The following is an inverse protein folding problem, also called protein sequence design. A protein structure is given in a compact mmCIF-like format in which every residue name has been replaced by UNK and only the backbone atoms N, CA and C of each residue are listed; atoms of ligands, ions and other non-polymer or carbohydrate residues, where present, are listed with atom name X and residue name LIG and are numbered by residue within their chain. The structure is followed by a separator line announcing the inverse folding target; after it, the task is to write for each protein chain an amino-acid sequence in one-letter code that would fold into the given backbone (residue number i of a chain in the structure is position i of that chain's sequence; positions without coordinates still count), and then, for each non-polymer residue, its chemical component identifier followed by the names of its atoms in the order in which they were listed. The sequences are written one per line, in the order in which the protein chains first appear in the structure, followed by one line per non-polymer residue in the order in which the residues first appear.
data_IF_832984878285
#
_entry.id   IF_832984878285
#
_cell.length_a   1.000
_cell.length_b   1.000
_cell.length_c   1.000
_cell.angle_alpha   90.00
_cell.angle_beta   90.00
_cell.angle_gamma   90.00
#
_symmetry.space_group_name_H-M   'P 1'
#
loop_
_entity.id
_entity.type
_entity.pdbx_description
1 polymer ?
#
# COMPACT_ATOMS: atom_id res chain seq x y z
N UNK A 1 -18.19 1.76 -21.55
CA UNK A 1 -19.06 0.71 -20.59
C UNK A 1 -17.99 0.53 -19.78
N UNK A 2 -17.49 0.92 -18.77
CA UNK A 2 -16.39 0.62 -17.70
C UNK A 2 -17.07 -1.06 -17.17
N UNK A 3 -16.46 -2.10 -17.39
CA UNK A 3 -16.23 -3.57 -17.26
C UNK A 3 -16.20 -3.61 -15.77
N UNK A 4 -16.58 -4.16 -14.69
CA UNK A 4 -15.89 -4.05 -12.97
C UNK A 4 -15.60 -5.79 -13.46
N UNK A 5 -14.02 -5.84 -13.20
CA UNK A 5 -13.85 -7.47 -12.93
C UNK A 5 -13.73 -7.64 -11.26
N UNK A 6 -15.19 -8.45 -11.18
CA UNK A 6 -15.07 -9.22 -10.18
C UNK A 6 -14.13 -10.59 -9.78
N UNK A 7 -12.95 -10.37 -8.86
CA UNK A 7 -12.41 -12.14 -9.15
C UNK A 7 -13.31 -12.31 -7.19
N UNK A 8 -13.94 -13.84 -8.09
CA UNK A 8 -14.84 -14.34 -6.35
C UNK A 8 -14.10 -15.47 -6.20
N UNK A 9 -14.15 -16.21 -5.09
CA UNK A 9 -13.39 -17.76 -4.45
C UNK A 9 -14.85 -18.82 -4.51
N UNK A 10 -14.38 -19.60 -4.77
CA UNK A 10 -15.77 -20.77 -4.19
C UNK A 10 -14.98 -20.79 -2.90
N UNK A 11 -15.85 -21.74 -1.99
CA UNK A 11 -16.52 -22.48 -0.79
C UNK A 11 -14.92 -23.64 -0.38
N UNK A 12 -14.33 -23.85 -1.92
CA UNK A 12 -12.84 -24.91 -2.23
C UNK A 12 -11.65 -24.08 -2.17
N UNK A 13 -11.93 -22.91 -2.03
CA UNK A 13 -10.84 -21.81 -2.67
C UNK A 13 -10.05 -21.75 -4.53
N UNK A 14 -11.08 -22.27 -5.38
CA UNK A 14 -11.02 -22.56 -6.73
C UNK A 14 -10.99 -21.12 -7.37
N UNK A 15 -10.05 -20.10 -7.90
CA UNK A 15 -10.23 -19.44 -8.32
C UNK A 15 -11.95 -19.60 -9.60
N UNK A 16 -13.04 -18.44 -9.14
CA UNK A 16 -13.64 -18.78 -10.73
C UNK A 16 -13.49 -17.75 -11.49
N UNK A 17 -12.99 -17.90 -12.50
CA UNK A 17 -12.36 -16.82 -13.87
C UNK A 17 -13.53 -16.39 -13.93
N UNK A 18 -14.36 -15.11 -13.51
CA UNK A 18 -15.53 -14.56 -14.58
C UNK A 18 -14.84 -13.82 -16.16
N UNK A 19 -14.53 -14.78 -16.83
CA UNK A 19 -13.70 -13.88 -18.04
C UNK A 19 -14.37 -13.07 -18.90
N UNK A 20 -14.32 -11.96 -18.79
CA UNK A 20 -14.28 -11.38 -20.06
C UNK A 20 -14.18 -9.36 -20.03
N UNK A 21 -12.81 -9.43 -19.62
CA UNK A 21 -12.34 -8.52 -19.27
C UNK A 21 -10.74 -8.39 -19.42
N UNK A 22 -10.40 -7.15 -19.70
CA UNK A 22 -8.47 -6.92 -20.34
C UNK A 22 -7.74 -7.78 -18.85
N UNK A 23 -6.85 -8.96 -19.14
CA UNK A 23 -6.06 -9.30 -17.92
C UNK A 23 -5.36 -8.33 -16.90
N UNK A 24 -5.51 -6.68 -17.59
CA UNK A 24 -4.80 -5.72 -16.66
C UNK A 24 -5.98 -4.37 -16.72
N UNK A 25 -6.68 -3.81 -16.00
CA UNK A 25 -7.50 -2.94 -15.95
C UNK A 25 -6.38 -1.50 -15.40
N UNK A 26 -6.57 -0.55 -15.99
CA UNK A 26 -6.38 1.02 -15.73
C UNK A 26 -7.29 2.01 -15.15
N UNK A 27 -6.69 2.28 -13.74
CA UNK A 27 -7.85 3.21 -12.87
C UNK A 27 -6.58 4.45 -12.40
N UNK A 28 -7.32 5.37 -13.27
CA UNK A 28 -7.27 6.96 -12.88
C UNK A 28 -7.40 7.10 -10.72
N UNK A 29 -6.10 7.66 -10.16
CA UNK A 29 -6.34 7.93 -8.61
C UNK A 29 -5.69 9.25 -9.23
N UNK A 30 -6.32 10.57 -8.99
CA UNK A 30 -5.82 11.65 -8.54
C UNK A 30 -5.00 12.15 -10.00
N UNK A 31 -5.37 11.69 -10.97
CA UNK A 31 -5.00 11.40 -12.31
C UNK A 31 -3.18 10.81 -12.30
N UNK A 32 -3.10 10.33 -11.23
CA UNK A 32 -2.17 8.85 -12.02
C UNK A 32 -2.71 7.65 -12.51
N UNK A 33 -2.27 6.98 -13.45
CA UNK A 33 -2.90 5.93 -14.06
C UNK A 33 -1.98 4.42 -13.58
N UNK A 34 -2.85 3.80 -12.61
CA UNK A 34 -2.60 2.30 -11.93
C UNK A 34 -2.69 1.53 -12.37
N UNK A 35 -2.20 0.41 -13.01
CA UNK A 35 -2.20 -0.61 -13.51
C UNK A 35 -2.63 -1.42 -12.57
N UNK A 36 -3.80 -2.07 -12.78
CA UNK A 36 -4.44 -3.24 -11.72
C UNK A 36 -4.39 -4.61 -12.44
N UNK A 37 -3.71 -5.91 -11.99
CA UNK A 37 -4.06 -7.07 -13.07
C UNK A 37 -4.90 -7.80 -12.40
N UNK A 38 -5.73 -8.95 -13.09
CA UNK A 38 -7.17 -9.08 -11.88
C UNK A 38 -6.91 -10.31 -11.05
N UNK A 39 -5.39 -10.63 -10.70
CA UNK A 39 -4.63 -11.40 -9.51
C UNK A 39 -4.30 -10.25 -8.20
N UNK A 40 -4.57 -9.10 -8.42
CA UNK A 40 -4.02 -8.34 -7.54
C UNK A 40 -5.31 -7.72 -6.91
N UNK A 41 -5.39 -7.18 -5.72
CA UNK A 41 -6.38 -6.65 -4.73
C UNK A 41 -6.35 -4.74 -5.77
N UNK A 42 -7.38 -4.62 -5.32
CA UNK A 42 -8.69 -3.52 -5.88
C UNK A 42 -9.52 -2.86 -4.83
N UNK A 43 -9.84 -1.60 -4.58
CA UNK A 43 -10.83 -1.41 -3.48
C UNK A 43 -11.83 -2.06 -4.30
N UNK A 44 -12.72 -2.84 -3.46
CA UNK A 44 -14.49 -2.44 -4.70
C UNK A 44 -15.09 -1.35 -4.55
N UNK A 45 -15.07 -0.76 -3.61
CA UNK A 45 -16.03 0.94 -3.92
C UNK A 45 -15.36 1.85 -4.64
N UNK A 46 -15.64 2.39 -5.80
CA UNK A 46 -15.15 3.21 -6.64
C UNK A 46 -14.64 4.20 -6.00
N UNK A 47 -15.10 4.79 -5.38
CA UNK A 47 -14.81 6.24 -4.73
C UNK A 47 -13.28 6.08 -3.54
N UNK A 48 -13.39 4.67 -2.89
CA UNK A 48 -12.65 4.34 -2.18
C UNK A 48 -11.06 4.58 -2.24
N UNK A 49 -10.93 4.34 -3.20
CA UNK A 49 -9.13 5.01 -3.64
C UNK A 49 -8.63 6.30 -3.32
N UNK A 50 -9.78 7.34 -3.97
CA UNK A 50 -9.95 8.75 -3.96
C UNK A 50 -9.52 9.01 -2.39
N UNK A 51 -10.61 8.50 -1.90
CA UNK A 51 -10.89 8.62 -0.75
C UNK A 51 -10.00 8.54 0.34
N UNK A 52 -9.37 7.32 0.48
CA UNK A 52 -8.30 6.74 1.34
C UNK A 52 -7.05 7.76 1.12
N UNK A 53 -6.84 7.72 -0.61
CA UNK A 53 -5.44 8.46 -0.89
C UNK A 53 -5.57 10.27 -0.55
N UNK A 54 -6.43 10.65 -0.34
CA UNK A 54 -6.77 12.13 0.43
C UNK A 54 -6.56 12.29 1.95
N UNK A 55 -7.43 10.91 2.57
CA UNK A 55 -7.19 10.99 3.85
C UNK A 55 -5.74 10.83 4.52
N UNK A 56 -5.23 9.89 3.73
CA UNK A 56 -3.42 9.63 3.98
C UNK A 56 -3.00 10.40 4.06
N UNK A 57 -3.15 11.12 2.70
CA UNK A 57 -2.40 12.18 2.23
C UNK A 57 -2.32 13.70 3.56
N UNK A 58 -3.48 13.61 3.72
CA UNK A 58 -3.59 14.81 4.62
C UNK A 58 -2.45 14.63 6.40
N UNK A 59 -2.68 13.44 6.64
CA UNK A 59 -2.07 12.69 8.12
C UNK A 59 -0.73 12.09 7.84
N UNK A 60 -0.42 12.19 6.28
CA UNK A 60 1.43 11.77 6.35
C UNK A 60 1.97 13.25 6.39
N UNK A 61 1.99 14.05 6.20
CA UNK A 61 2.40 15.37 6.20
C UNK A 61 3.71 14.96 5.54
N UNK A 62 3.70 14.32 4.42
CA UNK A 62 5.45 14.45 3.69
C UNK A 62 5.65 15.43 3.43
N UNK A 63 7.02 15.78 3.11
CA UNK A 63 7.93 16.73 3.27
C UNK A 63 9.51 16.34 1.79
N UNK A 64 9.32 17.27 1.03
CA UNK A 64 10.24 16.92 0.39
C UNK A 64 11.46 16.30 0.32
N UNK A 65 12.20 15.27 0.07
CA UNK A 65 13.29 14.60 0.77
C UNK A 65 13.16 13.47 1.85
N UNK A 66 11.73 13.00 2.25
CA UNK A 66 11.77 12.20 3.24
C UNK A 66 11.95 11.26 2.88
N UNK A 67 12.44 10.00 3.59
CA UNK A 67 12.14 8.88 2.91
C UNK A 67 10.54 7.92 3.38
N UNK A 68 9.84 7.06 2.64
CA UNK A 68 8.46 7.37 3.60
C UNK A 68 8.39 5.67 2.75
N UNK A 69 7.74 5.01 4.15
CA UNK A 69 7.65 3.38 3.86
C UNK A 69 6.03 3.53 3.55
N UNK A 70 5.42 2.36 2.46
CA UNK A 70 4.15 2.26 1.71
C UNK A 70 4.25 0.24 2.27
N UNK A 71 3.67 0.32 3.28
CA UNK A 71 3.37 -1.15 4.19
C UNK A 71 2.50 -2.04 3.46
N UNK A 72 2.04 -2.90 2.92
CA UNK A 72 1.11 -3.06 2.84
C UNK A 72 0.74 -2.88 1.51
N UNK A 73 1.64 -2.37 0.57
CA UNK A 73 1.29 -1.45 -0.36
C UNK A 73 0.65 -1.73 -1.81
N UNK A 74 0.03 -3.14 -1.93
CA UNK A 74 -0.35 -3.77 -3.17
C UNK A 74 0.27 -3.34 -4.51
N UNK A 75 -0.65 -2.65 -5.28
CA UNK A 75 -0.01 -1.75 -6.49
C UNK A 75 0.67 -0.64 -6.62
N UNK A 76 0.32 0.05 -5.14
CA UNK A 76 1.15 1.19 -5.21
C UNK A 76 0.13 2.76 -4.82
N UNK A 77 -1.23 1.97 -4.50
CA UNK A 77 -2.17 3.18 -4.26
C UNK A 77 -1.67 4.53 -3.77
N UNK A 78 -0.99 4.16 -2.33
CA UNK A 78 -0.50 5.17 -1.89
C UNK A 78 0.70 5.85 -2.12
N UNK A 79 1.48 4.71 -2.24
CA UNK A 79 2.83 5.05 -3.15
C UNK A 79 2.85 6.19 -4.53
N UNK A 80 1.49 6.49 -5.28
CA UNK A 80 1.35 7.26 -6.42
C UNK A 80 1.07 8.52 -6.44
N UNK A 81 0.73 8.85 -4.90
CA UNK A 81 -0.15 10.16 -4.31
C UNK A 81 1.07 11.38 -3.85
N UNK A 82 2.42 10.42 -3.59
CA UNK A 82 3.34 11.03 -2.93
C UNK A 82 4.78 11.05 -3.66
N UNK A 83 4.85 11.11 -5.35
CA UNK A 83 6.04 11.00 -6.05
C UNK A 83 6.08 12.54 -6.41
N UNK A 84 5.55 13.39 -6.54
CA UNK A 84 5.69 14.50 -6.92
C UNK A 84 5.95 15.45 -5.23
N UNK A 85 5.39 15.11 -4.27
CA UNK A 85 5.24 15.49 -3.38
C UNK A 85 7.30 15.28 -2.12
N UNK A 86 7.61 14.30 -2.83
CA UNK A 86 8.35 13.29 -1.75
C UNK A 86 9.48 14.40 -2.60
N UNK A 87 9.78 14.45 -4.20
CA UNK A 87 11.02 14.76 -4.97
C UNK A 87 11.69 14.23 -5.12
N UNK A 88 12.75 14.45 -6.06
CA UNK A 88 13.92 13.43 -6.49
C UNK A 88 15.10 13.25 -5.27
N UNK A 89 14.74 14.03 -4.23
CA UNK A 89 16.13 13.59 -2.98
C UNK A 89 15.04 13.32 -2.24
N UNK A 90 13.74 12.41 -2.10
CA UNK A 90 13.26 11.61 -1.51
C UNK A 90 12.80 10.12 -2.08
N UNK A 91 12.89 9.06 -1.32
CA UNK A 91 12.11 8.00 -1.07
C UNK A 91 11.27 7.28 -1.06
N UNK A 92 10.84 6.40 -2.05
CA UNK A 92 9.53 5.98 -1.39
C UNK A 92 10.02 4.27 -1.64
N UNK A 93 9.95 3.31 -0.08
CA UNK A 93 9.80 2.01 -0.55
C UNK A 93 8.34 1.46 -0.06
N UNK A 94 8.16 0.54 -1.28
CA UNK A 94 6.76 -0.47 -1.41
C UNK A 94 7.10 -1.40 -0.33
N UNK A 95 6.77 -1.70 0.48
CA UNK A 95 6.89 -3.20 0.79
C UNK A 95 5.47 -4.10 0.62
N UNK A 96 5.21 -5.06 -0.26
CA UNK A 96 4.04 -6.12 -0.13
C UNK A 96 4.17 -7.95 -0.42
N UNK A 97 3.29 -8.54 0.34
CA UNK A 97 3.66 -9.77 0.26
C UNK A 97 3.29 -10.62 -1.24
N UNK A 98 2.01 -9.84 -2.60
CA UNK A 98 1.73 -10.48 -3.15
C UNK A 98 2.52 -10.14 -4.62
N UNK A 99 3.06 -11.21 -5.09
CA UNK A 99 3.75 -11.37 -6.61
C UNK A 99 3.11 -10.66 -7.15
N UNK A 100 1.81 -10.84 -7.15
CA UNK A 100 1.06 -9.85 -8.43
C UNK A 100 1.24 -8.68 -8.23
N UNK A 101 0.59 -7.94 -6.85
CA UNK A 101 0.42 -6.65 -6.50
C UNK A 101 2.02 -6.09 -6.96
N UNK A 102 3.09 -6.26 -6.49
CA UNK A 102 4.51 -6.40 -6.75
C UNK A 102 5.15 -5.77 -8.27
N UNK A 103 4.02 -6.76 -8.84
CA UNK A 103 4.57 -7.24 -10.49
C UNK A 103 3.87 -6.43 -11.22
N UNK A 104 2.44 -5.68 -11.00
CA UNK A 104 2.09 -4.19 -10.74
C UNK A 104 2.37 -2.88 -10.30
N UNK A 105 3.03 -2.98 -9.35
CA UNK A 105 3.59 -1.95 -8.99
C UNK A 105 5.44 -1.41 -9.84
N UNK A 106 5.43 -3.01 -10.02
CA UNK A 106 6.72 -2.67 -10.86
C UNK A 106 6.55 -1.75 -12.55
N UNK A 107 5.68 -2.30 -12.51
CA UNK A 107 4.93 -1.69 -14.14
C UNK A 107 4.59 0.04 -13.73
N UNK A 108 3.56 0.32 -12.77
CA UNK A 108 3.32 1.76 -12.37
C UNK A 108 4.22 2.53 -11.96
N UNK A 109 5.60 1.84 -11.59
CA UNK A 109 6.48 2.89 -11.16
C UNK A 109 8.02 2.86 -11.92
N UNK A 110 7.73 2.16 -13.13
CA UNK A 110 9.05 1.79 -13.97
C UNK A 110 10.01 3.02 -14.21
N UNK A 111 9.06 3.96 -14.46
CA UNK A 111 10.13 5.25 -14.74
C UNK A 111 10.54 6.21 -13.57
N UNK A 112 10.40 5.79 -12.14
CA UNK A 112 10.51 6.57 -10.54
C UNK A 112 11.64 5.72 -10.22
N UNK A 113 12.81 6.42 -10.16
CA UNK A 113 14.36 6.10 -9.66
C UNK A 113 14.16 5.83 -8.37
N UNK A 114 13.33 6.91 -7.66
CA UNK A 114 13.30 7.10 -5.69
C UNK A 114 12.25 6.12 -6.28
N UNK A 115 11.92 4.91 -6.35
CA UNK A 115 10.69 3.90 -5.68
C UNK A 115 11.21 2.78 -5.78
N UNK A 116 11.32 2.39 -4.46
CA UNK A 116 12.07 0.75 -4.17
C UNK A 116 10.99 -0.38 -4.44
N UNK A 117 10.82 -1.02 -4.89
CA UNK A 117 9.20 -2.33 -4.77
C UNK A 117 10.28 -3.39 -3.83
N UNK A 118 9.88 -3.88 -2.69
CA UNK A 118 10.44 -5.43 -2.07
C UNK A 118 8.99 -6.16 -2.28
N UNK A 119 9.33 -7.62 -2.77
CA UNK A 119 8.17 -8.43 -2.45
C UNK A 119 8.79 -9.69 -1.53
N UNK A 120 7.43 -9.56 -0.12
CA UNK A 120 7.98 -10.50 0.57
C UNK A 120 6.69 -9.68 2.19
N UNK A 121 7.20 -11.00 3.10
CA UNK A 121 6.18 -10.64 3.99
C UNK A 121 7.18 -9.40 4.55
N UNK A 122 5.87 -8.30 5.42
CA UNK A 122 6.39 -7.08 5.46
C UNK A 122 7.40 -6.98 7.25
N UNK A 123 6.62 -8.21 7.81
CA UNK A 123 7.68 -8.48 8.84
C UNK A 123 9.44 -8.65 8.81
N UNK A 124 9.36 -9.22 7.97
CA UNK A 124 10.54 -10.00 7.55
C UNK A 124 11.55 -8.84 6.66
N UNK A 125 10.99 -7.85 5.93
CA UNK A 125 11.49 -7.01 5.01
C UNK A 125 11.48 -5.42 6.18
N UNK A 126 10.73 -5.27 6.83
CA UNK A 126 10.72 -3.81 7.81
C UNK A 126 11.94 -3.84 8.65
N UNK A 127 12.44 -4.58 9.11
CA UNK A 127 13.68 -4.80 9.73
C UNK A 127 15.08 -4.80 9.27
N UNK A 128 14.97 -4.62 7.84
CA UNK A 128 16.24 -4.04 7.16
C UNK A 128 16.18 -2.69 6.77
N UNK A 129 15.27 -1.74 7.18
CA UNK A 129 15.32 -0.02 7.31
C UNK A 129 15.80 0.19 8.30
N UNK A 130 17.03 1.36 8.29
CA UNK A 130 17.43 2.05 9.65
C UNK A 130 17.08 2.86 9.73
N UNK A 131 16.04 3.57 8.89
CA UNK A 131 15.06 4.43 9.27
C UNK A 131 14.07 4.78 8.38
N UNK A 132 13.10 5.46 8.78
CA UNK A 132 11.80 6.31 7.72
C UNK A 132 11.53 7.27 8.47
N UNK A 133 11.07 8.62 7.27
CA UNK A 133 10.44 9.86 8.01
C UNK A 133 9.25 9.72 8.09
N UNK A 134 8.44 8.74 7.16
CA UNK A 134 6.99 8.45 7.16
C UNK A 134 6.90 6.92 7.32
N UNK A 135 5.64 6.42 7.90
CA UNK A 135 4.94 5.02 7.19
C UNK A 135 3.88 5.38 7.09
N UNK A 136 3.25 4.72 6.29
CA UNK A 136 2.06 4.45 5.60
C UNK A 136 1.49 2.83 5.67
N UNK A 137 0.40 2.40 6.37
CA UNK A 137 0.12 0.94 6.27
C UNK A 137 -1.72 0.82 6.06
N UNK A 138 -1.71 -0.11 5.20
CA UNK A 138 -3.16 -0.80 5.07
C UNK A 138 -2.73 -1.95 5.13
N UNK A 139 -2.94 -2.62 6.55
CA UNK A 139 -2.88 -3.99 6.54
C UNK A 139 -4.13 -4.90 6.40
N UNK A 140 -4.36 -6.52 6.71
CA UNK A 140 -5.24 -6.92 6.58
C UNK A 140 -5.95 -6.90 7.78
N UNK A 141 -7.34 -6.88 7.52
CA UNK A 141 -8.42 -7.96 8.46
C UNK A 141 -7.58 -7.60 10.22
N UNK A 142 -6.95 -8.68 10.52
CA UNK A 142 -5.91 -8.63 11.62
C UNK A 142 -5.35 -8.07 11.96
N UNK A 143 -4.87 -6.89 11.19
CA UNK A 143 -3.90 -5.58 11.71
C UNK A 143 -2.84 -6.00 10.84
N UNK A 144 -1.79 -5.38 11.63
CA UNK A 144 -0.12 -5.66 11.28
C UNK A 144 0.80 -6.51 11.76
N UNK A 145 0.22 -6.94 13.26
CA UNK A 145 1.18 -7.69 14.49
C UNK A 145 2.07 -6.85 14.87
N UNK A 146 2.41 -7.67 16.12
CA UNK A 146 3.15 -6.57 17.23
C UNK A 146 4.47 -6.60 16.76
N UNK A 147 4.86 -7.39 15.94
CA UNK A 147 6.02 -7.16 15.75
C UNK A 147 6.32 -6.15 14.77
N UNK A 148 5.79 -6.05 13.84
CA UNK A 148 5.59 -4.96 12.69
C UNK A 148 5.30 -3.67 13.50
N UNK A 149 4.32 -3.56 14.11
CA UNK A 149 4.21 -2.29 15.08
C UNK A 149 5.58 -2.20 15.68
N UNK A 150 6.54 -2.96 16.34
CA UNK A 150 7.97 -2.22 17.27
C UNK A 150 8.40 -2.09 16.58
N UNK A 151 8.36 -2.60 15.13
CA UNK A 151 9.65 -2.56 14.56
C UNK A 151 9.71 -0.92 13.59
N UNK A 152 8.22 -0.98 13.05
CA UNK A 152 7.97 0.95 13.11
C UNK A 152 8.09 1.74 13.80
N UNK A 153 8.08 1.54 15.16
CA UNK A 153 8.43 2.64 16.19
C UNK A 153 9.96 2.60 16.62
N UNK A 154 10.83 1.68 16.42
CA UNK A 154 12.40 1.19 15.96
C UNK A 154 12.34 2.27 15.11
N UNK A 155 11.85 2.33 14.04
CA UNK A 155 12.72 3.56 12.91
C UNK A 155 12.78 5.13 13.42
N UNK A 156 11.55 5.50 14.33
CA UNK A 156 11.09 6.84 15.16
C UNK A 156 10.83 7.46 13.79
N UNK A 157 9.60 6.99 13.33
CA UNK A 157 8.77 8.11 11.90
C UNK A 157 8.58 9.37 12.88
N UNK A 158 8.43 10.49 11.64
CA UNK A 158 7.88 11.51 12.36
C UNK A 158 6.30 11.36 12.52
N UNK A 159 5.77 10.44 11.36
CA UNK A 159 4.40 10.30 11.32
C UNK A 159 4.13 8.61 11.11
N UNK A 160 2.83 8.11 11.44
CA UNK A 160 2.82 6.83 11.36
C UNK A 160 1.28 6.47 10.44
N UNK A 161 0.73 6.37 9.90
CA UNK A 161 -0.55 6.42 9.09
C UNK A 161 -1.10 5.23 8.96
N UNK A 162 -1.91 4.62 10.06
CA UNK A 162 -2.65 3.33 9.84
C UNK A 162 -4.27 2.93 9.22
N UNK A 163 -4.31 2.91 7.98
CA UNK A 163 -5.24 2.49 7.66
C UNK A 163 -6.10 1.26 8.01
N UNK A 164 -6.94 1.32 8.59
CA UNK A 164 -7.58 0.28 9.32
C UNK A 164 -9.48 -0.43 9.04
N UNK A 165 -9.14 -1.07 8.53
CA UNK A 165 -11.06 -1.48 8.76
C UNK A 165 -11.56 -2.18 9.40
N UNK A 166 -10.72 -2.63 11.02
CA UNK A 166 -11.00 -2.88 12.21
C UNK A 166 -10.83 -1.97 13.41
N UNK A 167 -11.51 -1.07 13.81
CA UNK A 167 -11.29 -0.33 15.11
C UNK A 167 -10.76 -1.47 15.83
N UNK A 168 -11.49 -2.91 16.35
CA UNK A 168 -10.56 -3.55 17.68
C UNK A 168 -8.77 -3.78 17.02
N UNK A 169 -8.68 -3.59 15.39
CA UNK A 169 -7.06 -4.47 15.21
C UNK A 169 -6.04 -2.57 15.48
N UNK A 170 -7.05 -1.88 15.00
CA UNK A 170 -6.39 -0.63 15.43
C UNK A 170 -5.86 -0.43 16.52
N UNK A 171 -6.77 -0.31 17.48
CA UNK A 171 -6.45 -0.66 19.09
C UNK A 171 -5.57 -1.17 19.78
N UNK A 172 -5.08 -2.27 18.90
CA UNK A 172 -4.42 -3.06 19.24
C UNK A 172 -2.96 -2.25 18.96
N UNK A 173 -3.23 -2.18 17.84
CA UNK A 173 -1.66 -1.68 17.31
C UNK A 173 -1.02 -0.33 17.95
N UNK A 174 -2.38 0.67 18.33
CA UNK A 174 -1.58 1.61 19.23
C UNK A 174 -1.29 1.54 20.53
N UNK A 175 -1.73 0.29 20.73
CA UNK A 175 -1.31 -0.49 22.79
C UNK A 175 0.01 -0.70 22.49
N UNK A 176 0.12 -1.48 20.77
CA UNK A 176 1.74 -2.46 21.32
C UNK A 176 2.68 -1.06 20.72
N UNK A 177 2.54 -0.17 20.08
CA UNK A 177 3.30 0.65 19.79
C UNK A 177 3.12 1.81 21.40
N UNK A 178 3.01 1.38 21.89
CA UNK A 178 2.70 2.36 23.37
C UNK A 178 2.58 3.77 23.35
N UNK A 179 1.72 4.62 21.92
CA UNK A 179 1.34 5.76 21.60
C UNK A 179 0.59 6.31 22.62
#
# INVERSE_FOLDING_TARGET
GERTIATGYTRDETPVRTSEGPDIATYAVNEFPLEVSQRSFWQSHKEAPRVLTEAVFNFAEVKSGDHLLDLYGGVGLFTSQFLEHIGESGRIDLVEGSKSATGDAHRNFAEHTNVGIHTGDVEKILPRFSKADVIILDPPREGAGKNVVQSMVLLKPRAIVYVACDPAALARATFNAKL
#
